data_IF_222205943991
#
_entry.id   IF_222205943991
#
_cell.length_a   1.000
_cell.length_b   1.000
_cell.length_c   1.000
_cell.angle_alpha   90.00
_cell.angle_beta   90.00
_cell.angle_gamma   90.00
#
_symmetry.space_group_name_H-M   'P 1'
#
loop_
_entity.id
_entity.type
_entity.pdbx_description
1 polymer ?
#
# COMPACT_ATOMS: atom_id res chain seq x y z
N UNK A 1 2.60 4.52 -16.25
CA UNK A 1 1.68 4.31 -15.09
C UNK A 1 1.58 3.03 -14.45
N UNK A 2 1.51 2.10 -13.44
CA UNK A 2 0.96 0.98 -13.71
C UNK A 2 -0.49 0.92 -13.08
N UNK A 3 -2.07 0.03 -14.01
CA UNK A 3 -2.86 0.17 -13.35
C UNK A 3 -3.48 -0.74 -12.88
N UNK A 4 -4.55 -0.73 -12.18
CA UNK A 4 -5.20 -1.66 -11.51
C UNK A 4 -5.36 -1.47 -9.97
N UNK A 5 -4.51 -0.63 -9.15
CA UNK A 5 -4.12 -0.60 -7.59
C UNK A 5 -4.85 0.74 -7.11
N UNK A 6 -5.98 1.42 -7.76
CA UNK A 6 -7.08 2.75 -7.27
C UNK A 6 -7.75 1.92 -6.74
N UNK A 7 -8.28 0.82 -5.77
CA UNK A 7 -8.78 0.29 -5.00
C UNK A 7 -10.37 0.21 -5.86
N UNK A 8 -11.02 1.05 -4.06
CA UNK A 8 -12.20 1.24 -4.74
C UNK A 8 -12.49 3.44 -5.22
N UNK A 9 -11.72 3.44 -5.11
CA UNK A 9 -11.22 4.99 -5.91
C UNK A 9 -10.41 5.91 -5.27
N UNK A 10 -10.55 7.23 -4.74
CA UNK A 10 -9.86 8.17 -4.56
C UNK A 10 -10.46 8.19 -2.91
N UNK A 11 -9.67 8.04 -2.25
CA UNK A 11 -9.70 8.12 -0.70
C UNK A 11 -10.49 7.02 0.27
N UNK A 12 -10.80 5.88 -0.97
CA UNK A 12 -11.94 4.73 -0.51
C UNK A 12 -10.70 3.32 -0.37
N UNK A 13 -10.59 2.62 0.80
CA UNK A 13 -10.02 1.58 0.69
C UNK A 13 -10.98 0.05 0.98
N UNK A 14 -10.22 -0.88 0.43
CA UNK A 14 -10.29 -2.02 0.61
C UNK A 14 -9.94 -2.66 1.81
N UNK A 15 -10.61 -3.67 2.49
CA UNK A 15 -10.54 -4.77 3.35
C UNK A 15 -9.15 -4.75 3.50
N UNK A 16 -8.60 -5.82 2.38
CA UNK A 16 -7.80 -6.65 2.28
C UNK A 16 -5.71 -5.25 1.94
N UNK A 17 -6.39 -3.86 1.48
CA UNK A 17 -5.75 -2.87 1.67
C UNK A 17 -4.90 -2.54 2.77
N UNK A 18 -6.03 -2.47 3.98
CA UNK A 18 -6.02 -1.95 5.32
C UNK A 18 -4.85 -2.63 5.66
N UNK A 19 -5.36 -3.89 5.54
CA UNK A 19 -4.43 -5.69 6.82
C UNK A 19 -3.58 -5.01 5.76
N UNK A 20 -2.96 -5.14 4.54
CA UNK A 20 -1.62 -5.36 3.72
C UNK A 20 -0.91 -4.03 4.52
N UNK A 21 -1.48 -2.76 4.44
CA UNK A 21 -1.05 -1.85 5.43
C UNK A 21 -0.57 -2.05 6.59
N UNK A 22 -1.24 -2.92 7.35
CA UNK A 22 -0.74 -3.29 9.22
C UNK A 22 0.01 -4.19 8.78
N UNK A 23 -0.06 -5.29 8.02
CA UNK A 23 1.07 -6.59 7.92
C UNK A 23 2.50 -5.48 7.81
N UNK A 24 2.40 -4.56 6.53
CA UNK A 24 4.10 -4.04 6.34
C UNK A 24 4.17 -2.90 6.99
N UNK A 25 3.60 -2.25 8.28
CA UNK A 25 4.08 -1.20 9.35
C UNK A 25 4.50 -2.49 10.52
N UNK A 26 3.57 -3.34 10.62
CA UNK A 26 4.36 -4.92 11.91
C UNK A 26 5.50 -4.96 11.47
N UNK A 27 5.61 -5.29 10.27
CA UNK A 27 7.07 -6.36 9.47
C UNK A 27 8.29 -5.35 9.82
N UNK A 28 8.07 -4.09 8.65
CA UNK A 28 8.81 -2.73 8.46
C UNK A 28 8.85 -1.89 9.83
N UNK A 29 7.82 -1.74 10.73
CA UNK A 29 7.90 -0.48 11.48
C UNK A 29 7.92 1.05 10.31
N UNK A 30 7.77 1.32 9.32
CA UNK A 30 7.26 1.98 8.04
C UNK A 30 5.51 2.09 8.49
N UNK A 31 4.73 3.11 8.71
CA UNK A 31 3.65 3.58 8.70
C UNK A 31 3.34 4.19 7.37
N UNK A 32 2.46 3.10 6.11
CA UNK A 32 1.97 3.58 5.03
C UNK A 32 0.50 4.30 5.24
N UNK A 33 0.24 5.65 4.09
CA UNK A 33 -0.77 5.88 4.40
C UNK A 33 -2.13 5.05 3.44
N UNK A 34 -3.59 5.19 3.35
CA UNK A 34 -4.18 4.55 2.87
C UNK A 34 -4.78 5.07 1.50
N UNK A 35 -4.60 6.28 1.22
CA UNK A 35 -4.90 7.10 -0.06
C UNK A 35 -4.07 7.06 -1.14
N UNK A 36 -2.71 6.76 -0.96
CA UNK A 36 -1.45 7.26 -1.64
C UNK A 36 -0.74 5.97 -1.89
N UNK A 37 0.28 5.79 -0.81
CA UNK A 37 1.54 5.05 -0.46
C UNK A 37 1.29 3.97 0.05
N UNK A 38 0.82 3.30 0.79
CA UNK A 38 0.14 2.17 0.82
C UNK A 38 -0.37 1.53 -0.23
N UNK A 39 -1.43 2.33 -0.95
CA UNK A 39 -1.62 1.75 -2.89
C UNK A 39 -0.74 1.33 -3.70
N UNK A 40 0.20 2.15 -3.61
CA UNK A 40 1.57 2.52 -4.44
C UNK A 40 2.05 0.98 -4.06
N UNK A 41 2.46 0.96 -2.43
CA UNK A 41 3.23 -0.14 -1.95
C UNK A 41 2.46 -1.09 -2.25
N UNK A 42 1.26 -1.37 -2.25
CA UNK A 42 0.24 -2.42 -2.42
C UNK A 42 0.63 -3.19 -3.97
N UNK A 43 0.48 -2.05 -4.32
CA UNK A 43 0.81 -2.57 -6.02
C UNK A 43 1.80 -3.23 -6.40
N UNK A 44 3.37 -2.26 -5.90
CA UNK A 44 4.71 -3.18 -5.70
C UNK A 44 4.95 -4.32 -5.24
N UNK A 45 4.27 -4.73 -4.51
CA UNK A 45 4.34 -5.90 -4.03
C UNK A 45 3.51 -7.15 -4.83
N UNK A 46 2.69 -6.55 -5.33
CA UNK A 46 1.65 -7.44 -5.98
C UNK A 46 1.81 -7.54 -7.54
N UNK A 47 3.36 -6.30 -8.17
CA UNK A 47 4.09 -6.24 -9.19
C UNK A 47 4.87 -7.15 -8.75
N UNK A 48 5.33 -7.58 -8.20
CA UNK A 48 7.07 -8.43 -7.40
C UNK A 48 6.54 -9.65 -7.72
N UNK A 49 5.05 -10.29 -7.36
CA UNK A 49 4.76 -11.48 -6.74
C UNK A 49 4.27 -11.68 -8.70
N UNK A 50 3.68 -10.76 -9.53
CA UNK A 50 3.59 -11.53 -10.47
C UNK A 50 5.25 -11.55 -11.64
N UNK A 51 6.28 -11.48 -11.02
CA UNK A 51 7.16 -11.28 -12.06
C UNK A 51 7.73 -10.20 -12.38
N UNK A 52 7.07 -9.28 -12.97
CA UNK A 52 7.22 -7.86 -13.50
C UNK A 52 9.10 -7.48 -13.14
N UNK A 53 9.32 -7.93 -12.21
CA UNK A 53 10.95 -7.65 -11.50
C UNK A 53 11.98 -8.65 -11.21
N UNK A 54 11.66 -9.48 -11.59
CA UNK A 54 12.36 -10.91 -11.63
C UNK A 54 13.87 -10.85 -12.48
N UNK A 55 14.48 -9.80 -12.97
CA UNK A 55 15.59 -9.42 -13.43
C UNK A 55 16.42 -8.36 -12.50
N UNK A 56 15.48 -7.64 -11.69
CA UNK A 56 15.75 -6.13 -10.76
C UNK A 56 16.18 -6.61 -9.61
N UNK A 57 17.47 -6.57 -9.29
CA UNK A 57 18.04 -6.86 -7.43
C UNK A 57 17.39 -6.33 -6.56
N UNK A 58 17.52 -4.57 -7.12
CA UNK A 58 17.27 -3.55 -6.24
C UNK A 58 15.98 -2.55 -6.53
N UNK A 59 15.07 -2.62 -5.90
CA UNK A 59 14.20 -1.97 -6.16
C UNK A 59 14.01 -0.34 -5.35
N UNK A 60 14.45 0.93 -5.75
CA UNK A 60 14.13 2.10 -4.58
C UNK A 60 12.46 2.84 -4.80
N UNK A 61 11.82 2.14 -3.69
CA UNK A 61 10.18 2.34 -3.00
C UNK A 61 10.62 4.16 -2.53
N UNK A 62 10.11 5.34 -3.30
CA UNK A 62 9.61 6.13 -2.99
C UNK A 62 8.43 6.72 -2.16
N UNK A 63 8.34 6.65 -0.59
CA UNK A 63 7.78 7.04 0.41
C UNK A 63 7.23 8.31 -0.12
N UNK A 64 5.61 8.66 -0.09
CA UNK A 64 5.92 10.12 -0.77
C UNK A 64 5.18 10.92 0.47
N UNK A 65 4.86 10.13 1.79
CA UNK A 65 4.07 11.28 3.20
C UNK A 65 2.49 10.12 3.50
N UNK A 66 2.01 11.32 3.77
CA UNK A 66 0.55 10.76 4.06
C UNK A 66 -0.17 10.81 5.20
N UNK A 67 0.73 10.38 6.33
CA UNK A 67 0.45 9.79 7.46
C UNK A 67 -0.65 10.10 7.70
N UNK A 68 -0.90 11.60 7.71
CA UNK A 68 -2.39 12.15 8.08
C UNK A 68 -3.64 11.75 7.23
N UNK A 69 -3.83 10.97 6.60
CA UNK A 69 -4.86 10.54 5.38
C UNK A 69 -5.55 9.41 6.13
N UNK A 70 -5.24 8.83 7.35
CA UNK A 70 -5.54 7.80 7.94
C UNK A 70 -6.87 8.49 8.47
N UNK A 71 -8.39 7.69 8.49
CA UNK A 71 -9.75 8.68 9.07
C UNK A 71 -10.29 7.27 9.97
N UNK A 72 -11.45 7.66 10.53
CA UNK A 72 -12.04 6.20 11.63
C UNK A 72 -12.51 5.02 10.53
N UNK A 73 -13.25 5.22 9.56
CA UNK A 73 -13.78 4.05 8.56
C UNK A 73 -12.43 3.02 8.53
N UNK A 74 -11.47 3.40 8.02
CA UNK A 74 -10.38 2.97 7.71
C UNK A 74 -9.23 2.28 8.64
N UNK A 75 -9.48 2.66 9.92
CA UNK A 75 -9.08 2.42 11.40
C UNK A 75 -9.84 1.60 12.01
N UNK A 76 -11.09 1.17 11.27
CA UNK A 76 -12.46 0.41 11.70
C UNK A 76 -11.96 -0.63 11.08
N UNK A 77 -11.48 -0.83 9.97
CA UNK A 77 -10.76 -2.17 9.35
C UNK A 77 -9.78 -2.87 10.11
N UNK A 78 -9.03 -2.26 10.97
CA UNK A 78 -7.88 -3.25 11.78
C UNK A 78 -8.85 -4.36 12.45
N UNK A 79 -7.80 -5.58 12.53
CA UNK A 79 -8.42 -6.27 13.09
C UNK A 79 -7.39 -6.82 14.29
#
# INVERSE_FOLDING_TARGET
IVDGYPGLGYALSQEEEIQFIHFFARLEGIILDPVYTGKAMYGLVNEIKKGRFDGHKNILFIHTGGLFGWNRCQRGLLK
#
